data_IF_420375730921
#
_entry.id   IF_420375730921
#
_cell.length_a   1.000
_cell.length_b   1.000
_cell.length_c   1.000
_cell.angle_alpha   90.00
_cell.angle_beta   90.00
_cell.angle_gamma   90.00
#
_symmetry.space_group_name_H-M   'P 1'
#
loop_
_entity.id
_entity.type
_entity.pdbx_description
1 polymer ?
#
# COMPACT_ATOMS: atom_id res chain seq x y z
N UNK A 1 -12.43 65.80 -29.70
CA UNK A 1 -11.64 66.89 -29.47
C UNK A 1 -11.22 66.73 -27.84
N UNK A 2 -10.00 65.81 -27.38
CA UNK A 2 -9.44 65.25 -25.81
C UNK A 2 -8.46 65.20 -26.11
N UNK A 3 -7.67 66.50 -26.06
CA UNK A 3 -6.23 66.59 -25.45
C UNK A 3 -5.41 65.41 -25.03
N UNK A 4 -3.97 65.52 -25.25
CA UNK A 4 -3.29 64.79 -25.03
C UNK A 4 -1.95 65.86 -23.91
N UNK A 5 -1.19 64.60 -23.36
CA UNK A 5 -0.16 64.82 -22.59
C UNK A 5 -0.22 64.47 -21.09
N UNK A 6 0.92 63.92 -20.72
CA UNK A 6 2.51 63.92 -20.75
C UNK A 6 3.34 63.06 -19.78
N UNK A 7 3.99 62.38 -19.74
CA UNK A 7 5.60 61.76 -19.32
C UNK A 7 5.08 61.18 -17.87
N UNK A 8 6.08 59.92 -17.46
CA UNK A 8 7.29 59.43 -17.77
C UNK A 8 7.72 58.09 -17.58
N UNK A 9 8.97 57.46 -17.76
CA UNK A 9 9.46 56.53 -17.50
C UNK A 9 9.91 56.34 -15.93
N UNK A 10 9.72 55.33 -15.41
CA UNK A 10 10.20 54.85 -14.37
C UNK A 10 10.33 53.20 -14.19
N UNK A 11 11.81 52.69 -15.00
CA UNK A 11 12.51 51.58 -15.12
C UNK A 11 13.36 51.35 -13.97
N UNK A 12 13.24 49.86 -13.30
CA UNK A 12 13.77 49.65 -12.29
C UNK A 12 13.96 48.34 -12.94
N UNK A 13 14.97 47.39 -12.71
CA UNK A 13 15.46 45.96 -13.22
C UNK A 13 15.67 45.33 -11.99
N UNK A 14 15.81 44.23 -12.00
CA UNK A 14 16.51 42.62 -11.11
C UNK A 14 16.49 42.42 -9.95
N UNK A 15 15.80 41.22 -10.37
CA UNK A 15 15.94 40.15 -9.01
C UNK A 15 15.22 38.58 -9.02
N UNK A 16 15.94 37.91 -9.84
CA UNK A 16 15.94 36.86 -9.64
C UNK A 16 14.53 35.97 -10.09
N UNK A 17 14.31 35.40 -11.47
CA UNK A 17 13.55 34.74 -11.32
C UNK A 17 14.75 33.29 -10.97
N UNK A 18 14.12 32.78 -9.56
CA UNK A 18 15.00 31.65 -8.97
C UNK A 18 14.06 30.49 -10.18
N UNK A 19 15.17 30.72 -11.35
CA UNK A 19 14.67 29.10 -12.23
C UNK A 19 15.39 27.76 -10.98
N UNK A 20 14.49 27.31 -10.58
CA UNK A 20 14.20 26.04 -9.99
C UNK A 20 14.27 25.37 -10.93
N UNK A 21 15.00 25.15 -11.66
CA UNK A 21 15.43 24.04 -12.62
C UNK A 21 14.96 22.52 -11.73
N UNK A 22 13.21 22.29 -12.33
CA UNK A 22 12.65 21.63 -11.17
C UNK A 22 12.72 19.98 -11.80
N UNK A 23 13.49 19.32 -11.15
CA UNK A 23 13.28 17.98 -11.11
C UNK A 23 11.99 17.75 -11.13
N UNK A 24 11.16 17.15 -11.58
CA UNK A 24 9.77 17.00 -11.96
C UNK A 24 10.18 16.32 -10.43
N UNK A 25 8.50 17.03 -9.62
CA UNK A 25 8.32 16.54 -8.74
C UNK A 25 6.89 15.54 -8.91
N UNK A 26 7.53 14.25 -8.59
CA UNK A 26 7.17 12.90 -8.63
C UNK A 26 5.28 13.72 -8.79
N UNK A 27 4.62 13.42 -9.73
CA UNK A 27 3.65 13.81 -9.65
C UNK A 27 2.36 12.52 -8.51
N UNK A 28 2.51 13.40 -7.64
CA UNK A 28 1.25 12.48 -6.77
C UNK A 28 0.30 11.66 -7.43
N UNK A 29 0.01 10.54 -6.63
CA UNK A 29 -1.08 9.56 -7.14
C UNK A 29 -2.09 10.49 -6.88
N UNK A 30 -3.68 10.06 -7.31
CA UNK A 30 -4.69 10.73 -6.74
C UNK A 30 -5.03 10.29 -5.41
N UNK A 31 -5.70 10.91 -4.50
CA UNK A 31 -6.05 10.88 -2.95
C UNK A 31 -7.00 9.74 -2.77
N UNK A 32 -7.88 9.14 -3.83
CA UNK A 32 -8.32 8.17 -4.03
C UNK A 32 -7.23 6.66 -3.76
N UNK A 33 -6.48 6.57 -4.91
CA UNK A 33 -5.31 5.74 -4.90
C UNK A 33 -4.41 5.51 -3.22
N UNK A 34 -4.52 6.54 -2.90
CA UNK A 34 -3.52 6.66 -1.28
C UNK A 34 -4.16 6.20 -0.61
N UNK A 35 -5.77 6.81 -0.58
CA UNK A 35 -6.84 5.92 0.99
C UNK A 35 -6.73 4.74 0.71
N UNK A 36 -7.21 4.15 -0.60
CA UNK A 36 -7.30 2.82 -0.91
C UNK A 36 -5.81 1.51 -0.74
N UNK A 37 -4.75 2.54 -0.91
CA UNK A 37 -3.55 1.77 -0.47
C UNK A 37 -2.96 1.82 0.83
N UNK A 38 -3.88 2.90 1.68
CA UNK A 38 -3.46 3.31 2.74
C UNK A 38 -4.36 2.03 3.78
N UNK A 39 -5.88 1.85 3.38
CA UNK A 39 -6.75 0.75 3.57
C UNK A 39 -6.29 -0.60 3.63
N UNK A 40 -5.46 -0.95 2.54
CA UNK A 40 -5.14 -2.28 2.18
C UNK A 40 -3.73 -2.08 3.01
N UNK A 41 -2.53 -1.40 3.95
CA UNK A 41 -1.54 -1.28 4.13
C UNK A 41 -1.91 -1.58 5.69
N UNK A 42 -2.84 -1.20 5.92
CA UNK A 42 -3.86 -1.43 7.15
C UNK A 42 -4.15 -2.45 7.66
N UNK A 43 -4.84 -3.08 6.73
CA UNK A 43 -5.19 -4.57 6.36
C UNK A 43 -3.85 -5.58 6.47
N UNK A 44 -3.02 -4.81 6.33
CA UNK A 44 -1.63 -6.32 6.26
C UNK A 44 -0.49 -6.17 7.89
N UNK A 45 -1.10 -4.89 8.26
CA UNK A 45 -0.17 -4.64 9.56
C UNK A 45 -0.33 -5.17 10.87
N UNK A 46 -0.65 -6.54 10.56
CA UNK A 46 -0.90 -7.26 11.90
C UNK A 46 0.10 -8.54 11.82
N UNK A 47 0.86 -8.60 12.98
CA UNK A 47 1.46 -9.98 12.63
C UNK A 47 1.03 -10.91 12.29
N UNK A 48 0.12 -11.80 12.58
CA UNK A 48 -0.72 -13.03 12.19
C UNK A 48 -0.97 -12.47 11.02
N UNK A 49 -1.35 -11.55 10.17
CA UNK A 49 -1.64 -11.23 8.53
C UNK A 49 -0.51 -11.24 8.19
N UNK A 50 0.33 -10.48 8.28
CA UNK A 50 1.43 -10.86 8.20
C UNK A 50 1.86 -12.68 7.67
N UNK A 51 1.91 -13.43 8.51
CA UNK A 51 2.25 -14.48 8.81
C UNK A 51 1.43 -15.31 7.79
N UNK A 52 0.24 -15.17 7.71
CA UNK A 52 -0.63 -15.64 7.19
C UNK A 52 -0.90 -15.38 5.14
N UNK A 53 -0.13 -14.40 5.35
CA UNK A 53 0.11 -13.78 3.46
C UNK A 53 1.74 -14.44 3.53
N UNK A 54 2.67 -14.33 3.62
CA UNK A 54 3.84 -15.17 3.82
C UNK A 54 3.26 -16.79 3.85
N UNK A 55 2.66 -17.75 4.38
CA UNK A 55 2.17 -18.91 4.29
C UNK A 55 1.37 -19.08 2.88
N UNK A 56 0.94 -18.35 2.64
CA UNK A 56 -0.26 -18.20 0.95
C UNK A 56 0.37 -17.75 0.08
N UNK A 57 1.86 -17.38 -0.13
CA UNK A 57 2.67 -17.04 -0.89
C UNK A 57 3.17 -18.53 -1.38
N UNK A 58 3.62 -19.39 -0.55
CA UNK A 58 3.64 -20.75 -0.64
C UNK A 58 3.16 -21.51 -1.90
N UNK A 59 2.09 -21.64 -0.33
CA UNK A 59 1.01 -22.50 -1.44
C UNK A 59 -0.46 -21.71 -1.29
N UNK A 60 -1.63 -22.40 -2.00
CA UNK A 60 -3.48 -22.20 -1.10
C UNK A 60 -3.57 -22.78 0.22
N UNK A 61 -3.91 -22.52 0.87
CA UNK A 61 -4.36 -23.51 2.11
C UNK A 61 -5.39 -23.24 2.85
N UNK A 62 -6.22 -24.04 3.46
CA UNK A 62 -7.58 -24.31 4.32
C UNK A 62 -6.72 -23.62 5.42
N UNK A 63 -8.36 -23.42 6.14
CA UNK A 63 -7.79 -22.80 7.97
C UNK A 63 -7.52 -23.84 8.72
N UNK A 64 -6.90 -24.60 8.52
CA UNK A 64 -6.78 -26.26 9.50
C UNK A 64 -5.19 -25.92 9.50
N UNK A 65 -4.75 -25.95 8.38
CA UNK A 65 -3.03 -26.11 7.48
C UNK A 65 -2.55 -24.67 8.12
N UNK A 66 -3.55 -23.67 8.50
CA UNK A 66 -2.94 -22.15 8.60
C UNK A 66 -2.65 -22.24 10.52
N UNK A 67 -3.74 -22.98 10.86
CA UNK A 67 -3.52 -22.78 12.18
C UNK A 67 -2.49 -23.19 12.65
N UNK A 68 -2.29 -24.67 12.04
CA UNK A 68 -1.36 -25.47 12.61
C UNK A 68 0.15 -25.12 11.82
N UNK A 69 0.90 -24.40 11.06
CA UNK A 69 1.45 -23.55 10.50
C UNK A 69 1.95 -22.11 10.88
N UNK A 70 1.41 -21.52 11.67
CA UNK A 70 1.14 -20.33 12.64
C UNK A 70 0.92 -21.14 14.42
N UNK A 71 0.80 -21.69 14.69
CA UNK A 71 -0.17 -22.00 16.10
C UNK A 71 -0.99 -21.18 16.70
N UNK A 72 -1.51 -20.89 16.05
CA UNK A 72 -2.44 -19.85 16.35
C UNK A 72 -3.97 -20.47 16.18
N UNK A 73 -4.61 -19.80 17.53
CA UNK A 73 -6.28 -20.53 17.34
C UNK A 73 -7.15 -20.46 16.05
N UNK A 74 -7.75 -21.03 15.59
CA UNK A 74 -9.00 -21.74 14.43
C UNK A 74 -9.75 -19.94 14.30
N UNK A 75 -10.21 -19.71 15.30
CA UNK A 75 -11.37 -18.25 15.50
C UNK A 75 -10.56 -16.94 15.04
N UNK A 76 -9.43 -16.84 15.70
CA UNK A 76 -8.15 -15.49 15.29
C UNK A 76 -7.52 -15.78 13.54
N UNK A 77 -7.55 -17.37 13.72
CA UNK A 77 -7.15 -17.16 11.74
C UNK A 77 -8.13 -16.94 11.23
N UNK A 78 -9.49 -17.54 11.08
CA UNK A 78 -10.56 -17.04 10.84
C UNK A 78 -11.26 -15.56 10.61
N UNK A 79 -10.76 -14.73 12.10
CA UNK A 79 -10.84 -13.55 12.07
C UNK A 79 -10.32 -12.94 11.23
N UNK A 80 -8.84 -13.74 11.23
CA UNK A 80 -7.61 -12.42 10.01
C UNK A 80 -7.97 -12.75 9.02
N UNK A 81 -8.58 -13.75 8.12
CA UNK A 81 -8.50 -14.32 7.21
C UNK A 81 -10.09 -13.45 6.15
N UNK A 82 -11.00 -13.15 7.43
CA UNK A 82 -11.82 -12.68 7.38
C UNK A 82 -11.38 -10.80 6.78
N UNK A 83 -10.77 -10.47 7.42
CA UNK A 83 -10.53 -8.95 7.15
C UNK A 83 -9.16 -9.13 6.35
N UNK A 84 -8.49 -9.64 5.41
CA UNK A 84 -7.71 -9.91 4.31
C UNK A 84 -9.12 -10.37 3.20
N UNK A 85 -9.87 -11.12 3.64
CA UNK A 85 -10.31 -10.97 2.18
C UNK A 85 -11.08 -9.95 1.64
N UNK A 86 -11.91 -9.24 3.20
CA UNK A 86 -12.56 -7.97 2.77
C UNK A 86 -11.63 -6.76 1.86
N UNK A 87 -10.31 -7.02 2.66
CA UNK A 87 -9.61 -6.03 1.81
C UNK A 87 -9.23 -6.31 0.22
N UNK A 88 -9.31 -7.85 0.09
CA UNK A 88 -9.02 -8.52 -1.34
C UNK A 88 -7.57 -8.58 -1.28
N UNK A 89 -7.07 -8.82 -0.29
CA UNK A 89 -5.37 -9.75 -0.25
C UNK A 89 -5.66 -11.13 -0.61
N UNK A 90 -6.68 -11.67 0.05
CA UNK A 90 -7.20 -13.34 -0.28
C UNK A 90 -8.06 -13.03 -1.15
N UNK A 91 -8.00 -14.51 -1.75
CA UNK A 91 -9.37 -15.16 -2.04
C UNK A 91 -9.83 -15.97 -1.87
N UNK A 92 -10.88 -16.88 -1.17
CA UNK A 92 -11.49 -18.20 -0.87
C UNK A 92 -12.12 -19.14 -1.17
N UNK A 93 -11.91 -20.17 -2.10
CA UNK A 93 -12.46 -20.76 -3.04
C UNK A 93 -12.88 -22.46 -1.96
N UNK A 94 -14.25 -22.74 -2.53
CA UNK A 94 -14.84 -23.83 -1.96
C UNK A 94 -14.14 -25.26 -2.43
N UNK A 95 -13.08 -25.91 -1.87
CA UNK A 95 -12.84 -27.34 -2.41
C UNK A 95 -13.11 -28.49 -1.02
N UNK A 96 -14.41 -29.10 -1.41
CA UNK A 96 -15.13 -30.15 -0.96
C UNK A 96 -15.57 -29.75 0.05
N UNK A 97 -15.04 -30.29 1.40
CA UNK A 97 -15.76 -30.09 2.28
C UNK A 97 -14.59 -28.40 3.01
N UNK A 98 -14.10 -28.07 2.74
CA UNK A 98 -12.68 -27.06 3.10
C UNK A 98 -13.11 -25.79 2.36
N UNK A 99 -12.74 -24.57 2.69
CA UNK A 99 -12.41 -23.14 1.89
C UNK A 99 -10.74 -23.32 2.07
N UNK A 100 -10.40 -22.97 0.54
CA UNK A 100 -8.62 -23.07 0.58
C UNK A 100 -8.96 -21.65 0.23
N UNK A 101 -8.11 -20.80 0.82
CA UNK A 101 -7.61 -19.47 0.49
C UNK A 101 -6.38 -19.12 -0.08
N UNK A 102 -6.20 -18.29 -1.54
CA UNK A 102 -4.95 -17.52 -2.05
C UNK A 102 -4.80 -16.35 -2.09
N UNK A 103 -3.29 -16.24 -2.02
CA UNK A 103 -3.62 -14.71 -2.19
C UNK A 103 -3.88 -14.22 -3.94
N UNK A 104 -4.94 -13.09 -3.88
CA UNK A 104 -5.46 -12.40 -4.70
C UNK A 104 -4.40 -12.22 -6.18
N UNK A 105 -3.32 -11.73 -5.62
CA UNK A 105 -1.76 -11.63 -6.71
C UNK A 105 -0.93 -11.32 -5.86
N UNK A 106 0.10 -12.01 -6.28
CA UNK A 106 1.60 -12.40 -5.75
C UNK A 106 2.36 -10.64 -5.71
N UNK A 107 1.69 -9.36 -6.34
CA UNK A 107 2.58 -8.29 -5.81
C UNK A 107 1.96 -7.74 -4.51
N UNK A 108 1.11 -8.93 -3.85
CA UNK A 108 0.89 -8.43 -2.58
C UNK A 108 1.68 -9.00 -1.29
N UNK A 109 2.24 -9.94 -1.40
CA UNK A 109 3.32 -10.68 -1.17
C UNK A 109 5.04 -9.99 -1.56
N UNK A 110 4.44 -9.75 -2.47
CA UNK A 110 6.40 -8.92 -2.14
C UNK A 110 6.32 -7.53 -1.43
N UNK A 111 5.13 -6.77 -1.33
CA UNK A 111 5.08 -5.80 0.04
C UNK A 111 5.39 -6.27 1.22
N UNK A 112 4.95 -7.47 1.39
CA UNK A 112 5.06 -7.90 3.12
C UNK A 112 6.15 -8.39 2.79
N UNK A 113 7.27 -8.99 1.90
CA UNK A 113 8.30 -9.69 1.95
C UNK A 113 9.26 -8.44 2.22
N UNK A 114 9.09 -6.99 1.49
CA UNK A 114 10.22 -6.02 1.42
C UNK A 114 10.31 -5.44 3.01
N UNK A 115 8.86 -5.40 3.25
CA UNK A 115 8.08 -4.62 4.50
C UNK A 115 9.12 -5.49 6.06
N UNK A 116 8.94 -7.26 5.54
CA UNK A 116 9.76 -8.26 6.61
C UNK A 116 11.23 -7.61 6.90
N UNK A 117 11.75 -8.05 5.06
CA UNK A 117 12.98 -7.77 5.18
C UNK A 117 13.74 -6.21 5.82
N UNK A 118 13.11 -5.33 5.28
CA UNK A 118 13.64 -4.23 5.95
C UNK A 118 13.46 -4.07 7.43
N UNK A 119 12.36 -4.83 8.11
CA UNK A 119 12.46 -4.95 9.87
C UNK A 119 13.15 -5.77 10.34
N UNK A 120 13.95 -6.40 9.16
CA UNK A 120 15.24 -7.65 10.26
C UNK A 120 16.44 -6.38 9.47
N UNK A 121 16.53 -5.71 8.71
CA UNK A 121 18.01 -5.11 8.94
C UNK A 121 18.26 -4.03 9.66
N UNK A 122 17.19 -3.29 10.18
CA UNK A 122 16.97 -2.35 11.40
C UNK A 122 17.20 -2.92 12.63
N UNK A 123 17.59 -4.21 13.07
CA UNK A 123 17.91 -5.03 14.30
C UNK A 123 19.15 -5.49 14.17
N UNK A 124 19.85 -5.16 13.33
CA UNK A 124 21.57 -5.58 13.14
C UNK A 124 22.72 -4.30 13.40
#
# INVERSE_FOLDING_TARGET
MKIVSTLADGSVPTGDAHDHGGAPCPDLPPRDVLDTSGDLLRALAAPVRIAIVLQLRESARCVHELVDALAVPQPLVSQHLRILKAAGVVAGERSGREVMYRLVDHHLADIVVAAVTHAGEAHE
#
